data_IF_278815735596
#
_entry.id   IF_278815735596
#
_cell.length_a   1.000
_cell.length_b   1.000
_cell.length_c   1.000
_cell.angle_alpha   90.00
_cell.angle_beta   90.00
_cell.angle_gamma   90.00
#
_symmetry.space_group_name_H-M   'P 1'
#
loop_
_entity.id
_entity.type
_entity.pdbx_description
1 polymer ?
#
# COMPACT_ATOMS: atom_id res chain seq x y z
N UNK A 1 0.76 -5.72 -14.25
CA UNK A 1 0.05 -6.84 -13.34
C UNK A 1 -0.88 -5.75 -12.48
N UNK A 2 -2.21 -6.68 -12.29
CA UNK A 2 -3.00 -6.34 -11.44
C UNK A 2 -3.21 -7.28 -10.27
N UNK A 3 -3.63 -6.84 -8.88
CA UNK A 3 -3.88 -7.72 -7.93
C UNK A 3 -5.06 -6.95 -7.29
N UNK A 4 -6.00 -8.12 -7.38
CA UNK A 4 -7.14 -7.90 -6.43
C UNK A 4 -7.91 -8.53 -5.10
N UNK A 5 -8.64 -8.07 -4.32
CA UNK A 5 -8.67 -8.43 -2.99
C UNK A 5 -8.59 -7.22 -2.24
N UNK A 6 -8.34 -7.30 -0.59
CA UNK A 6 -8.17 -6.49 0.27
C UNK A 6 -6.75 -6.22 0.28
N UNK A 7 -6.70 -5.57 -0.52
CA UNK A 7 -5.43 -4.60 -1.04
C UNK A 7 -4.80 -3.03 -0.59
N UNK A 8 -6.09 -2.62 -0.18
CA UNK A 8 -5.73 -1.30 0.13
C UNK A 8 -5.86 -0.60 1.26
N UNK A 9 -4.88 0.42 1.98
CA UNK A 9 -5.16 0.68 3.16
C UNK A 9 -4.02 -0.44 4.19
N UNK A 10 -3.71 -1.15 3.65
CA UNK A 10 -2.73 -2.36 3.97
C UNK A 10 -1.24 -2.60 4.01
N UNK A 11 -0.33 -1.44 3.81
CA UNK A 11 0.78 -1.35 3.09
C UNK A 11 1.02 -1.58 1.78
N UNK A 12 0.41 -2.30 1.34
CA UNK A 12 0.68 -2.29 -0.05
C UNK A 12 1.65 -1.99 -0.92
N UNK A 13 1.23 -0.66 -1.69
CA UNK A 13 1.95 0.13 -2.08
C UNK A 13 3.78 0.10 -1.77
N UNK A 14 3.86 0.02 -0.26
CA UNK A 14 5.26 0.40 -0.05
C UNK A 14 5.88 -1.17 0.14
N UNK A 15 5.03 -2.07 0.41
CA UNK A 15 5.71 -3.54 -0.12
C UNK A 15 5.85 -4.09 -1.40
N UNK A 16 4.97 -4.14 -2.59
CA UNK A 16 5.53 -3.48 -3.85
C UNK A 16 6.99 -2.79 -4.37
N UNK A 17 6.80 -1.51 -3.54
CA UNK A 17 7.93 -0.45 -3.98
C UNK A 17 9.62 -1.01 -3.15
N UNK A 18 9.39 -1.66 -2.21
CA UNK A 18 10.56 -2.22 -1.81
C UNK A 18 10.79 -3.65 -2.57
N UNK A 19 9.94 -4.84 -2.94
CA UNK A 19 10.40 -5.67 -3.19
C UNK A 19 10.44 -5.03 -4.98
N UNK A 20 10.05 -4.66 -6.10
CA UNK A 20 10.57 -4.16 -7.18
C UNK A 20 11.79 -3.52 -7.11
N UNK A 21 12.10 -2.32 -6.53
CA UNK A 21 13.54 -1.77 -5.72
C UNK A 21 14.36 -2.67 -5.93
N UNK A 22 14.04 -3.68 -4.98
CA UNK A 22 15.25 -4.53 -4.51
C UNK A 22 15.25 -5.85 -5.30
N UNK A 23 15.27 -5.51 -6.30
CA UNK A 23 14.85 -6.46 -7.78
C UNK A 23 15.64 -6.05 -8.51
N UNK A 24 15.84 -4.53 -8.95
CA UNK A 24 16.52 -3.98 -9.40
C UNK A 24 15.44 -3.65 -10.77
N UNK A 25 14.09 -4.07 -10.59
CA UNK A 25 13.10 -3.45 -11.69
C UNK A 25 12.61 -2.13 -11.65
N UNK A 26 12.55 -1.41 -12.98
CA UNK A 26 11.56 -0.23 -13.24
C UNK A 26 9.99 -0.26 -13.36
N UNK A 27 9.72 1.36 -13.13
CA UNK A 27 8.20 1.22 -13.78
C UNK A 27 7.27 1.60 -12.01
N UNK A 28 5.94 1.36 -11.73
CA UNK A 28 4.95 1.95 -11.05
C UNK A 28 4.49 1.41 -9.98
N UNK A 29 3.32 1.75 -9.31
CA UNK A 29 2.47 1.02 -8.55
C UNK A 29 1.56 2.04 -8.03
N UNK A 30 0.26 1.89 -8.21
CA UNK A 30 -0.63 2.52 -7.55
C UNK A 30 -1.91 1.85 -7.13
N UNK A 31 -2.85 2.72 -6.49
CA UNK A 31 -4.26 2.14 -6.42
C UNK A 31 -5.31 2.56 -7.38
N UNK A 32 -6.38 1.87 -7.61
CA UNK A 32 -6.85 2.71 -8.62
C UNK A 32 -8.59 1.62 -8.12
N UNK A 33 -9.51 1.66 -8.73
CA UNK A 33 -11.08 1.32 -7.87
C UNK A 33 -11.07 -0.27 -8.01
N UNK A 34 -10.31 -0.74 -8.94
CA UNK A 34 -10.38 -2.21 -8.76
C UNK A 34 -9.34 -3.10 -7.49
N UNK A 35 -8.47 -2.69 -6.96
CA UNK A 35 -7.40 -2.97 -6.06
C UNK A 35 -6.10 -2.57 -6.67
N UNK A 36 -4.90 -2.77 -6.99
CA UNK A 36 -3.53 -2.50 -7.19
C UNK A 36 -3.36 -2.60 -8.67
N UNK A 37 -2.87 -1.86 -9.21
CA UNK A 37 -2.31 -1.77 -10.19
C UNK A 37 -0.68 -1.21 -10.61
N UNK A 38 0.09 -2.12 -10.89
CA UNK A 38 1.62 -2.30 -10.79
C UNK A 38 1.72 -2.28 -12.55
N UNK A 39 2.69 -1.46 -12.80
CA UNK A 39 3.97 -1.87 -13.81
C UNK A 39 5.18 -1.72 -13.62
N UNK A 40 5.69 -3.19 -14.59
CA UNK A 40 7.23 -3.55 -14.35
C UNK A 40 7.94 -3.69 -15.59
N UNK A 41 8.93 -3.28 -15.59
CA UNK A 41 10.01 -3.65 -16.41
C UNK A 41 11.34 -4.29 -16.02
N UNK A 42 12.17 -5.07 -16.55
CA UNK A 42 13.02 -5.78 -16.43
C UNK A 42 13.40 -7.20 -16.48
N UNK A 43 14.18 -7.81 -16.02
CA UNK A 43 14.39 -9.14 -16.33
C UNK A 43 13.08 -9.68 -15.99
N UNK A 44 12.79 -10.84 -16.83
CA UNK A 44 11.48 -11.69 -16.42
C UNK A 44 11.58 -12.76 -15.74
N UNK A 45 12.90 -13.30 -14.84
CA UNK A 45 13.06 -14.26 -13.70
C UNK A 45 12.49 -12.85 -12.58
N UNK A 46 13.46 -11.33 -12.42
CA UNK A 46 12.84 -10.87 -11.21
C UNK A 46 11.48 -10.31 -11.53
N UNK A 47 10.46 -10.68 -12.58
CA UNK A 47 9.61 -10.02 -12.83
C UNK A 47 8.63 -10.94 -11.84
N UNK A 48 9.00 -12.76 -12.39
CA UNK A 48 8.33 -13.66 -12.09
C UNK A 48 8.56 -13.76 -10.47
N UNK A 49 9.71 -13.41 -9.97
CA UNK A 49 10.27 -13.37 -8.59
C UNK A 49 9.40 -12.40 -7.66
N UNK A 50 9.04 -10.66 -8.23
CA UNK A 50 8.18 -10.01 -7.74
C UNK A 50 6.77 -10.51 -8.00
N UNK A 51 6.27 -11.19 -9.09
CA UNK A 51 4.83 -11.53 -8.94
C UNK A 51 4.40 -12.75 -7.75
N UNK A 52 5.53 -13.57 -7.66
CA UNK A 52 5.56 -14.66 -6.71
C UNK A 52 5.51 -14.16 -5.31
N UNK A 53 6.46 -13.00 -4.93
CA UNK A 53 6.58 -12.22 -3.97
C UNK A 53 4.75 -11.76 -3.46
N UNK A 54 4.60 -11.32 -4.53
CA UNK A 54 2.94 -10.42 -4.34
C UNK A 54 2.34 -11.72 -4.25
N UNK A 55 2.01 -12.68 -4.21
CA UNK A 55 1.19 -13.71 -4.28
C UNK A 55 0.92 -14.23 -2.46
N UNK A 56 2.67 -14.71 -2.35
CA UNK A 56 2.86 -15.83 -1.09
C UNK A 56 3.44 -14.61 0.54
N UNK A 57 3.95 -13.61 -0.05
CA UNK A 57 4.74 -12.64 1.15
C UNK A 57 3.90 -11.29 1.04
N UNK A 58 2.57 -11.25 0.88
CA UNK A 58 1.63 -9.93 0.96
C UNK A 58 1.62 -9.60 2.62
N UNK A 59 1.34 -7.88 2.76
CA UNK A 59 1.09 -7.47 3.94
C UNK A 59 -0.03 -8.26 5.10
N UNK A 60 0.30 -8.11 6.58
CA UNK A 60 -0.63 -9.04 6.40
C UNK A 60 -2.29 -8.63 7.01
N UNK A 61 -2.38 -7.87 6.90
CA UNK A 61 -3.88 -7.08 6.47
C UNK A 61 -4.35 -7.40 5.35
N UNK A 62 -3.24 -7.83 4.18
CA UNK A 62 -3.57 -7.82 2.46
C UNK A 62 -4.27 -9.45 2.36
N UNK A 63 -5.33 -9.53 1.83
CA UNK A 63 -5.81 -10.39 1.42
C UNK A 63 -6.22 -10.40 0.00
N UNK A 64 -5.13 -10.84 -0.78
CA UNK A 64 -4.90 -11.19 -2.72
C UNK A 64 -6.04 -12.42 -2.69
N UNK A 65 -6.96 -11.99 -3.36
CA UNK A 65 -7.91 -12.81 -3.91
C UNK A 65 -7.35 -13.41 -6.14
N UNK A 66 -6.76 -12.42 -6.06
CA UNK A 66 -6.50 -12.67 -7.20
C UNK A 66 -4.86 -11.70 -7.89
N UNK A 67 -3.75 -12.19 -8.41
CA UNK A 67 -2.67 -11.43 -9.51
C UNK A 67 -2.84 -12.34 -11.13
N UNK A 68 -3.12 -11.20 -11.58
CA UNK A 68 -3.22 -11.59 -13.16
C UNK A 68 -2.31 -10.38 -14.13
N UNK A 69 -1.72 -10.59 -14.89
CA UNK A 69 -0.61 -9.87 -15.61
C UNK A 69 -0.62 -9.92 -17.02
N UNK A 70 -0.47 -9.19 -17.92
CA UNK A 70 -0.28 -9.02 -19.20
C UNK A 70 1.35 -8.40 -19.51
N UNK A 71 1.92 -8.66 -21.05
CA UNK A 71 3.13 -7.92 -21.09
C UNK A 71 2.43 -6.95 -21.99
N UNK A 72 3.64 -5.99 -21.97
CA UNK A 72 3.44 -4.84 -22.58
C UNK A 72 4.61 -4.12 -23.15
N UNK A 73 4.32 -3.18 -24.06
CA UNK A 73 5.68 -2.49 -24.32
C UNK A 73 6.53 -1.74 -23.52
N UNK A 74 7.63 -1.87 -23.44
CA UNK A 74 8.66 -1.29 -22.69
C UNK A 74 8.60 0.33 -22.93
N UNK A 75 8.28 1.14 -21.91
CA UNK A 75 8.66 2.22 -21.67
C UNK A 75 9.94 2.90 -21.43
N UNK A 76 10.94 2.39 -20.62
CA UNK A 76 12.31 2.55 -20.51
C UNK A 76 11.68 3.24 -19.28
N UNK A 77 11.12 3.36 -18.19
CA UNK A 77 11.27 3.92 -16.61
C UNK A 77 12.62 3.83 -16.31
N UNK A 78 13.53 4.81 -15.77
CA UNK A 78 14.39 4.91 -14.78
C UNK A 78 14.19 4.30 -13.56
N UNK A 79 13.38 3.93 -12.79
CA UNK A 79 13.33 3.97 -11.43
C UNK A 79 12.26 3.48 -10.89
N UNK A 80 11.54 2.62 -9.76
CA UNK A 80 10.24 2.23 -9.30
C UNK A 80 9.81 3.46 -8.68
N UNK A 81 8.13 3.58 -9.06
CA UNK A 81 7.64 4.43 -8.15
C UNK A 81 6.31 4.17 -7.54
N UNK A 82 5.98 4.79 -6.77
CA UNK A 82 4.49 4.78 -6.13
C UNK A 82 3.93 5.95 -6.59
N UNK A 83 2.99 5.70 -7.77
CA UNK A 83 1.95 6.95 -8.37
C UNK A 83 0.58 7.43 -7.40
N UNK A 84 0.31 8.01 -7.81
CA UNK A 84 -0.81 8.90 -7.76
C UNK A 84 -1.93 7.77 -7.70
N UNK A 85 -2.79 8.05 -7.10
CA UNK A 85 -4.41 6.83 -7.35
C UNK A 85 -4.94 7.41 -8.36
N UNK A 86 -5.67 6.64 -8.98
CA UNK A 86 -6.86 6.63 -10.32
C UNK A 86 -7.97 6.32 -9.72
N UNK A 87 -9.00 7.53 -9.84
CA UNK A 87 -10.43 7.05 -9.33
C UNK A 87 -11.11 6.76 -10.86
N UNK A 88 -12.31 6.03 -10.29
CA UNK A 88 -13.17 5.70 -11.06
C UNK A 88 -15.03 5.51 -10.65
N UNK A 89 -15.74 6.07 -11.94
CA UNK A 89 -16.59 6.34 -11.48
C UNK A 89 -17.51 4.78 -10.50
N UNK A 90 -17.21 3.62 -10.71
CA UNK A 90 -17.83 2.57 -10.00
C UNK A 90 -16.16 2.33 -9.32
N UNK A 91 -16.72 1.29 -8.42
CA UNK A 91 -15.18 0.95 -7.12
C UNK A 91 -15.63 -0.44 -7.16
N UNK A 92 -14.78 -1.40 -7.08
CA UNK A 92 -14.88 -3.06 -6.83
C UNK A 92 -13.70 -3.04 -5.99
N UNK A 93 -12.84 -2.29 -5.12
CA UNK A 93 -11.66 -2.66 -4.52
C UNK A 93 -12.53 -2.48 -3.25
N UNK A 94 -11.90 -3.92 -1.90
CA UNK A 94 -12.41 -3.98 -0.64
C UNK A 94 -11.54 -3.24 -0.14
N UNK A 95 -12.11 -1.99 0.94
CA UNK A 95 -11.43 -1.42 2.21
C UNK A 95 -11.03 -2.39 3.02
N UNK A 96 -10.22 -2.36 3.49
CA UNK A 96 -9.51 -3.50 5.12
C UNK A 96 -10.83 -3.46 6.46
N UNK A 97 -11.12 -4.15 7.23
CA UNK A 97 -11.57 -3.56 8.47
C UNK A 97 -10.38 -2.86 9.14
N UNK A 98 -11.26 -2.71 10.52
CA UNK A 98 -10.70 -1.84 11.31
C UNK A 98 -9.58 -2.87 12.26
N UNK A 99 -8.51 -2.81 12.62
CA UNK A 99 -7.54 -3.22 13.10
C UNK A 99 -7.30 -3.05 14.63
N UNK A 100 -7.08 -3.86 15.78
CA UNK A 100 -6.26 -3.24 16.66
C UNK A 100 -5.19 -2.73 16.64
N UNK A 101 -4.24 -2.37 18.03
CA UNK A 101 -3.44 -2.08 17.81
C UNK A 101 -2.08 -2.61 17.64
N UNK A 102 -0.93 -2.82 16.67
CA UNK A 102 -0.07 -3.95 16.79
C UNK A 102 1.03 -3.33 17.87
N UNK A 103 1.65 -4.84 18.24
CA UNK A 103 2.91 -5.03 19.25
C UNK A 103 3.82 -3.42 18.73
N UNK A 104 4.19 -3.21 17.28
CA UNK A 104 5.26 -2.45 16.88
C UNK A 104 4.45 -0.62 17.92
N UNK A 105 3.43 -0.81 17.10
CA UNK A 105 2.91 0.43 17.63
C UNK A 105 2.59 0.55 19.12
N UNK A 106 2.25 -0.22 20.22
CA UNK A 106 2.47 -0.70 21.24
C UNK A 106 4.11 0.15 21.63
N UNK A 107 4.95 -0.59 21.50
CA UNK A 107 6.14 -0.41 22.11
C UNK A 107 6.75 1.27 21.76
N UNK A 108 6.23 1.74 20.75
CA UNK A 108 5.91 3.34 20.43
C UNK A 108 5.70 3.72 21.10
N UNK A 109 4.71 3.74 21.89
CA UNK A 109 3.14 4.76 22.81
C UNK A 109 4.17 4.26 24.17
N UNK A 110 4.64 3.42 24.49
CA UNK A 110 5.36 3.01 25.98
C UNK A 110 7.04 3.54 26.03
N UNK A 111 7.05 3.57 24.97
CA UNK A 111 8.84 4.12 25.28
C UNK A 111 8.73 5.70 25.51
N UNK A 112 9.39 6.54 26.86
CA UNK A 112 9.21 7.66 26.82
C UNK A 112 10.51 8.30 25.62
N UNK A 113 11.33 8.17 25.19
CA UNK A 113 12.43 8.80 23.93
C UNK A 113 11.61 8.54 22.56
N UNK A 114 10.58 7.53 22.47
CA UNK A 114 9.84 7.90 21.34
C UNK A 114 8.83 9.39 20.92
N UNK A 115 8.87 10.36 19.98
CA UNK A 115 7.94 11.19 19.84
C UNK A 115 6.43 10.87 19.95
N UNK A 116 5.99 9.47 19.65
CA UNK A 116 5.01 9.16 19.53
C UNK A 116 4.12 8.57 21.10
N UNK A 117 5.17 8.76 22.02
CA UNK A 117 4.65 8.21 23.74
C UNK A 117 3.91 9.01 23.94
N UNK A 118 3.24 8.16 24.25
CA UNK A 118 1.48 8.30 25.16
C UNK A 118 0.35 8.72 24.00
N UNK A 119 0.77 8.82 22.89
CA UNK A 119 0.00 9.68 21.70
C UNK A 119 -1.00 8.63 21.28
N UNK A 120 -2.33 9.20 21.42
CA UNK A 120 -3.36 8.17 21.21
C UNK A 120 -3.98 7.91 20.34
N UNK A 121 -3.67 8.39 19.25
CA UNK A 121 -4.01 7.80 17.37
C UNK A 121 -2.72 6.90 17.39
N UNK A 122 -1.87 6.97 17.54
CA UNK A 122 -0.49 5.56 17.18
C UNK A 122 -1.37 4.59 16.48
N UNK A 123 -1.02 4.46 14.72
CA UNK A 123 -1.06 3.64 14.07
C UNK A 123 0.14 3.48 13.26
N UNK A 124 -0.29 2.54 12.34
CA UNK A 124 0.69 1.82 11.18
C UNK A 124 -0.19 1.53 10.10
N UNK A 125 0.87 0.92 8.98
CA UNK A 125 -0.17 0.22 8.08
C UNK A 125 -0.55 -0.74 8.14
N UNK A 126 0.01 -2.11 9.00
CA UNK A 126 -0.95 -3.17 9.78
C UNK A 126 -1.60 -2.80 10.88
N UNK A 127 -1.85 -1.94 11.87
CA UNK A 127 -3.09 -1.43 12.21
C UNK A 127 -3.76 0.04 12.62
N UNK A 128 -4.58 -0.21 12.70
CA UNK A 128 -5.68 0.82 13.73
C UNK A 128 -6.89 1.24 12.63
N UNK A 129 -7.81 2.00 12.77
CA UNK A 129 -8.90 2.57 11.87
C UNK A 129 -8.80 2.33 10.05
N UNK A 130 -9.59 1.53 9.72
CA UNK A 130 -9.80 1.24 8.07
C UNK A 130 -11.04 1.48 7.41
N UNK A 131 -11.68 0.50 7.85
CA UNK A 131 -13.40 0.89 7.19
C UNK A 131 -13.96 1.98 7.95
N UNK A 132 -14.33 2.42 9.22
CA UNK A 132 -14.87 3.46 10.11
C UNK A 132 -14.13 4.74 9.63
N UNK A 133 -13.24 5.28 8.74
CA UNK A 133 -12.65 6.61 8.43
C UNK A 133 -12.64 6.21 6.99
N UNK A 134 -13.12 5.21 6.05
CA UNK A 134 -12.46 5.40 5.01
C UNK A 134 -14.04 6.40 4.13
N UNK A 135 -13.91 7.24 3.16
CA UNK A 135 -15.22 7.84 2.12
C UNK A 135 -15.07 7.50 0.93
N UNK A 136 -14.08 7.11 0.47
CA UNK A 136 -14.10 6.22 -0.65
C UNK A 136 -13.05 5.34 -0.75
N UNK A 137 -12.72 4.88 -2.59
CA UNK A 137 -11.98 4.38 -3.19
C UNK A 137 -11.63 4.87 -3.90
N UNK A 138 -10.25 4.70 -4.80
CA UNK A 138 -9.35 4.23 -4.10
C UNK A 138 -8.92 4.93 -2.84
N UNK A 139 -8.17 3.91 -1.79
CA UNK A 139 -7.59 4.36 -0.32
C UNK A 139 -6.49 5.61 -0.28
N UNK A 140 -6.77 6.48 0.06
CA UNK A 140 -5.80 7.18 -0.07
C UNK A 140 -5.68 8.39 1.32
N UNK A 141 -4.91 9.11 1.77
CA UNK A 141 -5.76 9.94 2.89
C UNK A 141 -6.49 11.37 2.36
N UNK A 142 -6.45 11.70 1.48
CA UNK A 142 -7.96 12.23 1.13
C UNK A 142 -8.75 11.77 0.81
N UNK A 143 -9.16 10.40 0.53
CA UNK A 143 -10.22 9.74 0.68
C UNK A 143 -10.81 9.14 1.91
N UNK A 144 -10.40 9.27 3.15
CA UNK A 144 -10.52 9.71 4.34
C UNK A 144 -10.84 10.16 5.00
N UNK A 145 -11.36 10.58 6.61
CA UNK A 145 -11.86 10.93 7.67
C UNK A 145 -10.54 11.94 7.90
N UNK A 146 -9.35 11.45 7.37
CA UNK A 146 -8.31 11.90 8.07
C UNK A 146 -7.95 13.09 7.21
N UNK A 147 -8.92 13.66 6.39
CA UNK A 147 -7.95 14.50 4.79
C UNK A 147 -8.06 15.58 5.86
N UNK A 148 -8.77 16.23 6.71
CA UNK A 148 -9.00 17.17 7.34
C UNK A 148 -7.38 17.50 8.05
N UNK A 149 -6.38 16.67 8.26
CA UNK A 149 -5.51 16.94 9.24
C UNK A 149 -4.21 16.45 8.67
N UNK A 150 -3.59 18.12 8.29
CA UNK A 150 -2.57 18.24 7.49
C UNK A 150 -1.08 17.50 7.84
N UNK A 151 -0.76 16.46 7.40
CA UNK A 151 0.43 15.72 7.92
C UNK A 151 1.91 16.84 8.00
N UNK A 152 2.39 16.58 9.42
CA UNK A 152 3.28 17.98 9.67
C UNK A 152 4.36 17.07 9.33
N UNK A 153 6.02 17.96 8.34
CA UNK A 153 7.00 18.02 8.03
C UNK A 153 7.53 16.31 8.59
N UNK A 154 7.49 16.07 10.01
CA UNK A 154 8.32 14.66 10.71
C UNK A 154 7.23 13.36 9.59
N UNK A 155 6.28 13.85 9.76
CA UNK A 155 5.00 12.60 9.18
C UNK A 155 4.99 12.44 7.70
N UNK A 156 5.61 13.01 7.06
CA UNK A 156 6.22 13.44 5.47
C UNK A 156 7.09 12.54 5.51
N UNK A 157 8.24 12.97 6.08
CA UNK A 157 9.61 12.42 6.23
C UNK A 157 9.52 10.62 6.30
#
# INVERSE_FOLDING_TARGET
MRVTGTVQGVGFRPFVYRHAAGLGLHGWVRNDSDGVLIEVEGDEAAIGELSRRIAEEAPPLARVRSVSSAVVDVVGEAAFAIVASAPAATSTAAVSVDVATCRACLDEIDDPADRRYRYPFTNCTDCGPRYTIARSVPYDRPATTMAGFAMCTRCQA
#
